data_IF_431081494153
#
_entry.id   IF_431081494153
#
_cell.length_a   1.000
_cell.length_b   1.000
_cell.length_c   1.000
_cell.angle_alpha   90.00
_cell.angle_beta   90.00
_cell.angle_gamma   90.00
#
_symmetry.space_group_name_H-M   'P 1'
#
loop_
_entity.id
_entity.type
_entity.pdbx_description
1 polymer ?
#
# COMPACT_ATOMS: atom_id res chain seq x y z
N UNK A 1 -31.38 -24.25 16.59
CA UNK A 1 -29.76 -24.89 15.49
C UNK A 1 -29.58 -24.49 14.36
N UNK A 2 -28.13 -24.00 14.19
CA UNK A 2 -27.52 -23.64 13.07
C UNK A 2 -27.22 -22.35 12.88
N UNK A 3 -25.55 -21.71 13.34
CA UNK A 3 -25.15 -20.82 12.67
C UNK A 3 -25.43 -19.50 12.36
N UNK A 4 -25.46 -18.57 13.91
CA UNK A 4 -25.12 -16.50 13.64
C UNK A 4 -23.85 -17.22 12.67
N UNK A 5 -23.71 -16.96 11.48
CA UNK A 5 -22.33 -16.77 10.81
C UNK A 5 -21.55 -15.71 11.92
N UNK A 6 -20.80 -15.58 12.48
CA UNK A 6 -19.83 -14.66 12.58
C UNK A 6 -19.00 -13.86 11.43
N UNK A 7 -20.27 -12.91 11.49
CA UNK A 7 -18.97 -11.40 10.70
C UNK A 7 -17.71 -11.14 11.39
N UNK A 8 -17.06 -12.30 10.93
CA UNK A 8 -15.90 -11.83 11.15
C UNK A 8 -15.88 -10.00 10.60
N UNK A 9 -15.84 -9.11 11.68
CA UNK A 9 -15.49 -8.08 11.99
C UNK A 9 -13.73 -8.14 10.77
N UNK A 10 -13.61 -8.59 9.40
CA UNK A 10 -12.36 -8.33 8.69
C UNK A 10 -12.15 -6.77 8.86
N UNK A 11 -11.32 -6.52 10.19
CA UNK A 11 -11.03 -5.31 10.43
C UNK A 11 -10.36 -5.10 9.11
N UNK A 12 -10.98 -3.54 9.04
CA UNK A 12 -10.44 -2.91 7.13
C UNK A 12 -8.86 -2.72 7.93
N UNK A 13 -7.80 -3.13 6.38
CA UNK A 13 -6.85 -3.79 6.69
C UNK A 13 -6.34 -2.57 5.40
N UNK A 14 -5.14 -2.01 5.86
CA UNK A 14 -4.56 -0.57 4.92
C UNK A 14 -3.52 -0.55 5.28
N UNK A 15 -2.56 -0.32 3.50
CA UNK A 15 -1.03 -0.87 3.24
C UNK A 15 -0.52 0.82 3.94
N UNK A 16 0.37 1.03 4.24
CA UNK A 16 1.53 1.96 3.97
C UNK A 16 2.54 1.56 3.87
N UNK A 17 3.00 1.57 1.90
CA UNK A 17 4.37 1.34 1.76
C UNK A 17 5.24 3.00 1.54
N UNK A 18 6.35 2.85 1.98
CA UNK A 18 6.99 3.80 2.14
C UNK A 18 8.47 3.81 1.31
N UNK A 19 8.93 5.09 0.66
CA UNK A 19 10.63 4.95 0.17
C UNK A 19 10.68 6.22 -0.72
N UNK A 20 12.20 5.92 -1.17
CA UNK A 20 12.70 7.45 -1.84
C UNK A 20 12.02 7.57 -2.95
N UNK A 21 11.35 6.54 -4.09
CA UNK A 21 11.25 6.98 -5.25
C UNK A 21 10.35 5.54 -5.55
N UNK A 22 9.16 6.04 -6.44
CA UNK A 22 8.38 4.75 -6.94
C UNK A 22 8.19 4.54 -8.48
N UNK A 23 8.51 2.81 -8.82
CA UNK A 23 8.87 3.31 -10.53
C UNK A 23 7.68 2.33 -10.78
N UNK A 24 7.10 2.17 -11.87
CA UNK A 24 6.05 1.33 -12.30
C UNK A 24 6.34 -0.04 -12.16
N UNK A 25 7.39 -0.56 -11.83
CA UNK A 25 7.08 -2.11 -11.36
C UNK A 25 7.07 -2.54 -10.27
N UNK A 26 7.28 -1.12 -9.22
CA UNK A 26 6.88 -1.32 -7.62
C UNK A 26 4.93 -1.02 -7.85
N UNK A 27 4.54 -0.09 -8.71
CA UNK A 27 3.15 -0.45 -8.96
C UNK A 27 2.40 -0.94 -9.03
N UNK A 28 2.69 -1.88 -10.14
CA UNK A 28 1.78 -3.10 -10.61
C UNK A 28 2.21 -4.36 -9.40
N UNK A 29 3.78 -4.48 -8.73
CA UNK A 29 3.60 -4.96 -7.66
C UNK A 29 3.18 -5.17 -6.36
N UNK A 30 2.63 -3.73 -6.10
CA UNK A 30 1.66 -3.83 -5.60
C UNK A 30 0.58 -3.71 -5.60
N UNK A 31 -0.30 -3.57 -6.68
CA UNK A 31 -1.40 -3.85 -7.42
C UNK A 31 -1.82 -5.26 -7.02
N UNK A 32 -1.34 -5.91 -7.82
CA UNK A 32 -0.99 -7.86 -7.68
C UNK A 32 -1.44 -8.14 -6.33
N UNK A 33 -0.47 -7.56 -5.46
CA UNK A 33 -0.59 -7.91 -4.15
C UNK A 33 -1.84 -7.45 -3.28
N UNK A 34 -2.42 -6.25 -3.79
CA UNK A 34 -3.73 -5.79 -2.85
C UNK A 34 -4.91 -6.31 -3.60
N UNK A 35 -4.20 -6.91 -4.61
CA UNK A 35 -5.88 -7.53 -5.34
C UNK A 35 -5.62 -9.39 -4.97
N UNK A 36 -4.69 -9.44 -4.23
CA UNK A 36 -4.62 -10.91 -3.56
C UNK A 36 -5.11 -10.55 -1.99
N UNK A 37 -5.46 -9.80 -1.38
CA UNK A 37 -5.37 -9.18 -0.07
C UNK A 37 -6.68 -8.20 -0.21
N UNK A 38 -7.54 -8.75 0.71
CA UNK A 38 -9.02 -7.57 0.52
C UNK A 38 -8.52 -6.42 1.06
N UNK A 39 -7.75 -5.31 1.01
CA UNK A 39 -7.70 -3.78 1.61
C UNK A 39 -9.00 -2.90 1.60
N UNK A 40 -8.68 -1.90 2.48
CA UNK A 40 -9.59 -0.33 2.04
C UNK A 40 -8.77 0.61 1.40
N UNK A 41 -7.53 0.30 2.32
CA UNK A 41 -6.67 1.62 1.03
C UNK A 41 -5.28 1.42 1.25
N UNK A 42 -4.39 1.85 0.44
CA UNK A 42 -2.82 1.64 -0.04
C UNK A 42 -2.47 3.11 -0.20
N UNK A 43 -1.55 3.97 0.92
CA UNK A 43 -1.09 5.13 0.87
C UNK A 43 0.43 4.74 0.67
N UNK A 44 0.84 5.26 -0.30
CA UNK A 44 2.39 4.75 -1.07
C UNK A 44 3.16 6.68 -0.63
N UNK A 45 3.36 6.35 0.52
CA UNK A 45 4.80 7.75 0.57
C UNK A 45 6.05 7.81 0.03
N UNK A 46 6.29 8.82 -0.22
CA UNK A 46 7.48 8.56 -1.08
C UNK A 46 8.03 10.07 -0.85
N UNK A 47 9.52 10.37 -1.17
CA UNK A 47 10.21 11.23 -1.06
C UNK A 47 10.34 12.09 -1.86
N UNK A 48 10.47 11.81 -2.52
CA UNK A 48 10.29 12.63 -4.54
C UNK A 48 9.46 11.93 -5.26
N UNK A 49 8.50 13.08 -5.85
CA UNK A 49 7.81 13.45 -6.92
C UNK A 49 7.47 12.04 -8.14
N UNK A 50 6.91 11.37 -8.34
CA UNK A 50 7.15 9.90 -9.08
C UNK A 50 6.76 10.88 -10.46
N UNK A 51 7.49 9.94 -11.20
CA UNK A 51 7.43 10.31 -13.00
C UNK A 51 5.65 10.31 -13.26
N UNK A 52 5.00 11.23 -14.07
CA UNK A 52 4.02 11.35 -14.23
C UNK A 52 3.11 10.13 -14.92
N UNK A 53 3.78 9.15 -15.64
CA UNK A 53 3.26 8.15 -16.10
C UNK A 53 2.79 6.88 -14.70
N UNK A 54 3.85 7.42 -13.72
CA UNK A 54 3.41 7.00 -12.48
C UNK A 54 2.41 6.59 -11.56
N UNK A 55 2.47 8.16 -11.74
CA UNK A 55 0.83 9.37 -11.15
C UNK A 55 -0.13 8.44 -11.97
N UNK A 56 -0.23 8.82 -13.09
CA UNK A 56 -1.34 8.57 -14.03
C UNK A 56 -1.66 6.93 -13.69
N UNK A 57 -0.85 6.27 -13.47
CA UNK A 57 -1.12 4.70 -13.46
C UNK A 57 -1.79 4.73 -11.94
N UNK A 58 -1.21 5.26 -11.56
CA UNK A 58 -2.19 4.56 -9.60
C UNK A 58 -3.26 5.70 -9.25
N UNK A 59 -3.33 6.89 -10.37
CA UNK A 59 -4.87 7.17 -10.67
C UNK A 59 -5.86 6.74 -11.03
N UNK A 60 -5.55 5.14 -11.99
CA UNK A 60 -6.47 4.24 -12.26
C UNK A 60 -6.73 2.98 -11.08
N UNK A 61 -6.13 3.34 -10.11
CA UNK A 61 -6.39 2.16 -9.31
C UNK A 61 -6.93 2.74 -8.00
N UNK A 62 -8.70 2.72 -7.63
CA UNK A 62 -9.13 3.41 -6.57
C UNK A 62 -8.41 3.28 -4.66
N UNK A 63 -7.83 2.09 -4.93
CA UNK A 63 -7.35 2.02 -3.65
C UNK A 63 -5.95 2.39 -3.48
N UNK A 64 -5.48 2.80 -4.06
CA UNK A 64 -3.87 3.49 -4.35
C UNK A 64 -3.64 4.65 -4.15
N UNK A 65 -3.26 5.47 -3.30
CA UNK A 65 -2.91 6.99 -3.14
C UNK A 65 -1.69 7.13 -2.99
N UNK A 66 -0.76 8.28 -3.76
CA UNK A 66 0.68 8.41 -3.88
C UNK A 66 0.65 10.09 -2.39
N UNK A 67 1.35 10.00 -1.80
CA UNK A 67 1.54 11.01 -1.09
C UNK A 67 2.97 11.94 -1.16
N UNK A 68 3.77 12.35 -1.44
CA UNK A 68 5.14 13.24 -0.99
C UNK A 68 5.01 14.18 -0.19
N UNK A 69 5.77 13.30 0.87
CA UNK A 69 6.25 13.52 2.19
C UNK A 69 7.48 13.36 2.19
N UNK A 70 8.46 14.31 2.76
CA UNK A 70 10.01 14.14 3.41
C UNK A 70 10.05 13.60 4.13
N UNK A 71 8.97 13.23 5.08
CA UNK A 71 9.20 13.06 6.85
C UNK A 71 7.66 11.84 6.69
N UNK A 72 8.61 10.50 6.48
CA UNK A 72 7.67 8.94 6.33
C UNK A 72 7.02 8.87 7.60
N UNK A 73 7.52 9.17 9.04
CA UNK A 73 7.36 8.57 10.45
C UNK A 73 6.18 9.48 10.28
N UNK A 74 6.25 10.93 10.09
CA UNK A 74 5.17 11.86 10.50
C UNK A 74 4.03 11.39 9.97
N UNK A 75 4.09 11.00 8.37
CA UNK A 75 3.07 10.69 7.62
C UNK A 75 2.30 9.40 8.28
N UNK A 76 3.06 8.29 7.95
CA UNK A 76 2.88 7.04 8.52
C UNK A 76 1.62 7.12 10.06
N UNK A 77 2.22 8.24 10.64
CA UNK A 77 1.56 8.26 12.53
C UNK A 77 0.01 8.72 11.97
N UNK A 78 0.07 9.70 10.85
CA UNK A 78 -1.23 10.62 10.14
C UNK A 78 -2.15 9.29 10.20
N UNK A 79 -1.65 8.47 9.05
CA UNK A 79 -2.59 7.63 8.70
C UNK A 79 -3.03 6.79 9.50
N UNK A 80 -1.94 6.07 10.76
CA UNK A 80 -2.24 5.25 11.83
C UNK A 80 -3.49 5.92 12.61
N UNK A 81 -3.72 7.53 12.73
CA UNK A 81 -4.67 8.23 13.61
C UNK A 81 -6.05 8.15 12.65
N UNK A 82 -5.98 8.31 11.06
CA UNK A 82 -7.06 8.22 10.48
C UNK A 82 -7.90 6.82 10.32
N UNK A 83 -7.00 5.62 10.83
CA UNK A 83 -7.41 4.44 11.06
C UNK A 83 -7.77 4.21 12.05
N UNK A 84 -8.27 4.41 13.12
CA UNK A 84 -8.39 3.67 14.40
C UNK A 84 -8.99 2.21 14.49
N UNK A 85 -8.24 1.15 14.87
CA UNK A 85 -8.39 -0.27 15.26
C UNK A 85 -8.53 -0.84 13.55
N UNK A 86 -8.35 -0.84 12.57
CA UNK A 86 -7.51 -1.28 11.11
C UNK A 86 -6.42 -1.64 11.67
N UNK A 87 -6.03 -2.89 10.69
CA UNK A 87 -5.05 -3.57 10.98
C UNK A 87 -4.33 -2.86 9.38
N UNK A 88 -3.02 -2.16 10.32
CA UNK A 88 -2.32 -1.63 9.38
C UNK A 88 -0.99 -2.00 9.23
N UNK A 89 -0.63 -2.38 7.69
CA UNK A 89 0.43 -3.08 7.18
C UNK A 89 1.55 -2.17 7.05
N UNK A 90 2.70 -2.38 7.34
CA UNK A 90 3.94 -1.29 7.14
C UNK A 90 4.84 -1.64 5.98
N UNK A 91 5.22 -1.20 4.87
CA UNK A 91 6.17 -1.96 3.87
C UNK A 91 6.76 -0.61 3.36
N UNK A 92 8.10 -1.64 3.55
CA UNK A 92 9.55 -0.93 2.84
C UNK A 92 9.76 -1.20 1.42
N UNK A 93 9.38 0.58 0.31
CA UNK A 93 9.40 -0.07 -1.32
C UNK A 93 10.27 -1.17 -1.43
N UNK A 94 11.85 -0.19 -1.05
CA UNK A 94 13.28 -1.05 -1.11
C UNK A 94 13.20 -2.30 -1.02
N UNK A 95 12.66 -2.69 0.13
CA UNK A 95 12.94 -4.54 0.93
C UNK A 95 11.66 -5.20 -0.71
N UNK A 96 10.67 -4.36 -0.73
CA UNK A 96 9.80 -4.83 -1.73
C UNK A 96 9.70 -5.62 -3.09
N UNK A 97 10.44 -4.09 -3.36
CA UNK A 97 11.48 -4.16 -4.59
C UNK A 97 12.07 -5.56 -5.16
N UNK A 98 13.33 -5.31 -4.05
CA UNK A 98 14.70 -6.08 -4.13
C UNK A 98 13.51 -8.30 -4.07
N UNK A 99 12.84 -8.44 -3.11
CA UNK A 99 12.02 -9.82 -3.48
C UNK A 99 11.05 -10.32 -4.36
N UNK A 100 10.60 -8.99 -4.81
CA UNK A 100 9.76 -9.31 -5.89
C UNK A 100 10.31 -9.22 -6.77
N UNK A 101 11.75 -8.69 -7.24
CA UNK A 101 13.04 -8.80 -8.61
C UNK A 101 13.32 -10.23 -8.91
N UNK A 102 13.42 -10.78 -7.09
CA UNK A 102 13.94 -12.15 -7.04
C UNK A 102 12.59 -12.89 -7.39
N UNK A 103 11.54 -12.80 -7.65
CA UNK A 103 10.74 -13.20 -8.12
C UNK A 103 10.02 -13.44 -9.87
N UNK A 104 10.57 -12.63 -10.28
CA UNK A 104 10.30 -12.29 -11.86
C UNK A 104 11.39 -13.63 -12.44
N UNK A 105 12.36 -13.76 -11.88
CA UNK A 105 13.54 -14.76 -12.33
C UNK A 105 13.79 -16.42 -11.82
N UNK A 106 12.67 -16.61 -12.21
CA UNK A 106 12.76 -18.08 -11.90
C UNK A 106 11.57 -18.41 -13.14
#
# INVERSE_FOLDING_TARGET
MFFKKKQKDEKEKVIVSFGQKIGIVYLRSLEEYIEKIKIVKCYIVVFHPPHQNVVKYAENIDQIEIVISPDFKQEIEKIKKLYPGSTIEIINLEDFGERNMMRDAI
#
